data_IF_399249050101
#
_entry.id   IF_399249050101
#
_cell.length_a   1.000
_cell.length_b   1.000
_cell.length_c   1.000
_cell.angle_alpha   90.00
_cell.angle_beta   90.00
_cell.angle_gamma   90.00
#
_symmetry.space_group_name_H-M   'P 1'
#
loop_
_entity.id
_entity.type
_entity.pdbx_description
1 polymer ?
#
# COMPACT_ATOMS: atom_id res chain seq x y z
N UNK A 1 13.42 -1.75 4.50
CA UNK A 1 12.33 -2.58 3.54
C UNK A 1 12.89 -3.39 2.68
N UNK A 2 12.87 -4.46 2.98
CA UNK A 2 13.46 -5.81 2.06
C UNK A 2 11.72 -6.60 1.87
N UNK A 3 11.38 -6.26 0.67
CA UNK A 3 10.08 -7.13 -0.05
C UNK A 3 11.34 -8.02 -0.69
N UNK A 4 10.98 -9.28 0.17
CA UNK A 4 11.36 -10.40 -0.18
C UNK A 4 10.43 -10.53 -1.24
N UNK A 5 10.80 -10.89 -2.22
CA UNK A 5 10.24 -10.82 -4.03
C UNK A 5 9.73 -12.33 -4.17
N UNK A 6 9.20 -13.03 -3.24
CA UNK A 6 9.19 -14.41 -3.68
C UNK A 6 8.05 -14.10 -4.72
N UNK A 7 8.32 -13.80 -5.68
CA UNK A 7 8.11 -14.35 -7.16
C UNK A 7 8.01 -15.42 -7.36
N UNK A 8 6.68 -16.31 -7.47
CA UNK A 8 6.76 -17.88 -8.05
C UNK A 8 7.12 -18.11 -9.20
N UNK A 9 7.13 -16.82 -10.57
CA UNK A 9 7.02 -16.83 -11.85
C UNK A 9 8.95 -16.68 -12.24
N UNK A 10 9.46 -17.87 -12.51
CA UNK A 10 10.81 -17.40 -13.49
C UNK A 10 10.66 -16.34 -14.35
N UNK A 11 11.53 -15.05 -14.23
CA UNK A 11 11.87 -14.04 -15.57
C UNK A 11 13.02 -13.97 -15.98
N UNK A 12 12.83 -14.25 -17.13
CA UNK A 12 14.10 -13.92 -18.29
C UNK A 12 15.08 -12.93 -17.55
N UNK A 13 16.46 -12.84 -18.02
CA UNK A 13 17.17 -12.47 -17.29
C UNK A 13 17.37 -11.90 -15.79
N UNK A 14 17.06 -12.84 -14.99
CA UNK A 14 17.03 -12.87 -13.30
C UNK A 14 18.25 -13.96 -12.58
N UNK A 15 19.37 -13.27 -12.07
CA UNK A 15 19.97 -14.55 -11.33
C UNK A 15 19.36 -15.91 -10.99
N UNK A 16 19.76 -16.91 -10.55
CA UNK A 16 19.34 -18.48 -9.94
C UNK A 16 18.50 -17.44 -8.57
N UNK A 17 17.27 -18.23 -8.07
CA UNK A 17 17.44 -18.16 -6.62
C UNK A 17 17.59 -19.18 -5.98
N UNK A 18 17.30 -19.60 -4.47
CA UNK A 18 17.88 -20.72 -4.13
C UNK A 18 17.21 -21.88 -4.09
N UNK A 19 16.14 -21.97 -4.88
CA UNK A 19 15.52 -23.25 -5.15
C UNK A 19 15.83 -23.92 -5.98
N UNK A 20 16.65 -22.77 -7.34
CA UNK A 20 16.82 -23.24 -8.60
C UNK A 20 18.31 -23.75 -8.09
N UNK A 21 18.78 -23.26 -7.50
CA UNK A 21 20.47 -24.10 -6.59
C UNK A 21 20.05 -25.14 -6.26
N UNK A 22 19.28 -25.50 -5.15
CA UNK A 22 19.26 -26.82 -4.88
C UNK A 22 18.86 -27.57 -5.80
N UNK A 23 17.80 -27.34 -6.88
CA UNK A 23 17.76 -28.36 -8.01
C UNK A 23 18.95 -29.07 -8.94
N UNK A 24 20.21 -27.69 -9.00
CA UNK A 24 21.03 -27.88 -9.77
C UNK A 24 21.78 -28.82 -8.83
N UNK A 25 21.86 -28.82 -7.39
CA UNK A 25 22.51 -29.77 -6.66
C UNK A 25 22.00 -31.08 -6.87
N UNK A 26 20.53 -31.13 -6.62
CA UNK A 26 20.50 -32.38 -6.52
C UNK A 26 20.56 -33.54 -7.88
N UNK A 27 20.18 -32.42 -8.73
CA UNK A 27 20.39 -33.13 -10.21
C UNK A 27 21.83 -33.36 -11.01
N UNK A 28 22.67 -32.61 -10.23
CA UNK A 28 24.41 -33.22 -10.41
C UNK A 28 24.10 -34.67 -9.33
N UNK A 29 23.57 -34.61 -8.51
CA UNK A 29 23.61 -35.96 -7.81
C UNK A 29 22.94 -37.44 -8.76
N UNK A 30 22.22 -36.91 -9.10
CA UNK A 30 21.40 -37.58 -10.09
C UNK A 30 22.45 -38.13 -11.49
N UNK A 31 23.45 -37.27 -11.67
CA UNK A 31 24.57 -37.55 -12.95
C UNK A 31 24.38 -36.51 -13.86
N UNK A 32 23.08 -35.75 -14.07
CA UNK A 32 23.03 -35.23 -15.34
C UNK A 32 24.04 -33.71 -15.37
N UNK A 33 23.96 -33.98 -16.81
CA UNK A 33 24.94 -32.61 -17.54
C UNK A 33 24.30 -31.41 -17.49
N UNK A 34 25.29 -30.34 -17.36
CA UNK A 34 25.01 -28.87 -17.23
C UNK A 34 23.81 -28.29 -18.60
N UNK A 35 23.74 -29.22 -19.33
CA UNK A 35 22.85 -29.15 -20.93
C UNK A 35 21.17 -29.64 -19.95
N UNK A 36 21.30 -30.43 -19.80
CA UNK A 36 20.00 -31.54 -19.42
C UNK A 36 19.23 -30.20 -18.03
N UNK A 37 20.25 -30.04 -16.96
CA UNK A 37 20.02 -28.87 -15.55
C UNK A 37 19.38 -27.45 -16.27
N UNK A 38 20.05 -26.97 -17.35
CA UNK A 38 19.86 -25.98 -17.62
C UNK A 38 18.26 -25.83 -18.77
N UNK A 39 18.30 -27.38 -19.37
CA UNK A 39 17.43 -27.16 -19.80
C UNK A 39 15.87 -27.54 -18.89
N UNK A 40 16.01 -28.08 -17.81
CA UNK A 40 14.99 -28.40 -17.15
C UNK A 40 14.82 -26.51 -15.96
N UNK A 41 15.64 -25.85 -15.97
CA UNK A 41 15.53 -24.62 -15.36
C UNK A 41 14.77 -24.00 -16.42
N UNK A 42 14.89 -23.91 -17.66
CA UNK A 42 15.07 -22.60 -18.54
C UNK A 42 15.66 -21.59 -18.58
N UNK A 43 17.20 -22.17 -18.41
CA UNK A 43 17.88 -21.06 -18.32
C UNK A 43 18.92 -21.50 -19.17
N UNK A 44 19.85 -19.95 -19.67
CA UNK A 44 21.09 -20.36 -20.93
C UNK A 44 22.03 -21.53 -19.78
N UNK A 45 22.60 -22.08 -20.68
CA UNK A 45 23.48 -23.22 -19.89
C UNK A 45 25.10 -22.19 -19.32
N UNK A 46 24.95 -21.23 -20.02
CA UNK A 46 26.30 -20.47 -19.32
C UNK A 46 26.29 -20.69 -17.90
N UNK A 47 24.72 -19.69 -17.24
CA UNK A 47 24.25 -19.30 -16.14
C UNK A 47 24.74 -20.62 -15.43
N UNK A 48 23.98 -21.64 -15.47
CA UNK A 48 24.32 -23.25 -14.98
C UNK A 48 25.74 -23.73 -14.95
N UNK A 49 26.36 -23.04 -16.01
CA UNK A 49 27.70 -23.63 -15.45
C UNK A 49 28.98 -22.49 -14.65
N UNK A 50 28.40 -20.91 -14.75
CA UNK A 50 28.72 -20.09 -13.66
C UNK A 50 28.12 -20.73 -12.40
N UNK A 51 27.09 -21.23 -12.31
CA UNK A 51 26.80 -21.18 -10.94
C UNK A 51 27.56 -22.43 -10.07
N UNK A 52 27.80 -23.20 -11.25
CA UNK A 52 28.52 -24.73 -10.63
C UNK A 52 29.71 -24.28 -10.15
N UNK A 53 30.94 -23.94 -11.20
CA UNK A 53 32.07 -23.10 -10.70
C UNK A 53 31.91 -22.53 -9.34
N UNK A 54 31.17 -21.46 -9.45
CA UNK A 54 31.12 -20.73 -7.87
C UNK A 54 30.60 -21.08 -6.77
N UNK A 55 30.07 -22.52 -7.17
CA UNK A 55 29.60 -23.52 -5.30
C UNK A 55 30.42 -24.73 -5.37
N UNK A 56 31.36 -24.84 -6.58
CA UNK A 56 31.76 -26.34 -6.46
C UNK A 56 33.08 -26.02 -5.27
N UNK A 57 33.47 -26.66 -4.21
CA UNK A 57 34.04 -26.83 -3.17
C UNK A 57 34.96 -27.79 -3.41
N UNK A 58 36.33 -28.11 -2.36
CA UNK A 58 36.97 -29.13 -2.42
C UNK A 58 37.01 -29.99 -1.11
N UNK A 59 35.96 -31.22 -0.62
CA UNK A 59 36.31 -31.77 0.45
C UNK A 59 36.56 -32.73 0.15
N UNK A 60 37.12 -33.51 1.31
CA UNK A 60 38.12 -34.16 1.84
C UNK A 60 37.03 -35.98 2.34
N UNK A 61 37.44 -36.96 2.11
CA UNK A 61 36.24 -37.68 2.01
C UNK A 61 37.19 -39.09 2.05
N UNK A 62 37.50 -39.76 3.56
CA UNK A 62 38.64 -41.01 3.58
C UNK A 62 40.39 -40.76 3.07
N UNK A 63 40.74 -39.51 3.51
CA UNK A 63 41.91 -39.07 3.16
C UNK A 63 42.10 -38.15 0.97
N UNK A 64 41.10 -38.49 0.28
CA UNK A 64 41.02 -38.35 -0.91
C UNK A 64 40.16 -36.81 -0.99
N UNK A 65 40.90 -35.96 -1.75
CA UNK A 65 39.92 -35.07 -2.27
C UNK A 65 39.36 -34.82 -3.38
N UNK A 66 37.93 -34.55 -3.24
CA UNK A 66 37.01 -34.45 -4.46
C UNK A 66 35.85 -33.13 -4.35
N UNK A 67 35.56 -32.68 -5.68
CA UNK A 67 35.21 -31.52 -5.92
C UNK A 67 33.78 -31.56 -5.88
N UNK A 68 33.05 -30.83 -4.96
CA UNK A 68 31.40 -30.88 -5.10
C UNK A 68 31.10 -29.29 -5.14
N UNK A 69 29.48 -29.53 -5.35
CA UNK A 69 28.79 -28.59 -5.55
C UNK A 69 28.10 -28.37 -4.46
N UNK A 70 27.55 -26.99 -3.66
CA UNK A 70 26.64 -27.63 -3.02
C UNK A 70 25.85 -25.96 -3.27
N UNK A 71 24.36 -26.08 -3.03
CA UNK A 71 23.90 -24.40 -3.46
C UNK A 71 23.97 -23.39 -1.98
N UNK A 72 24.23 -23.98 -0.85
CA UNK A 72 24.28 -22.66 0.16
C UNK A 72 25.92 -22.07 -0.22
N UNK A 73 26.93 -22.80 -0.80
CA UNK A 73 28.12 -22.51 -0.83
C UNK A 73 28.07 -21.53 -2.16
N UNK A 74 27.33 -21.54 -3.22
CA UNK A 74 26.94 -21.37 -4.72
C UNK A 74 26.12 -19.44 -3.71
N UNK A 75 25.43 -19.80 -2.78
CA UNK A 75 24.35 -18.71 -2.72
C UNK A 75 25.62 -17.63 -1.69
N UNK A 76 26.05 -18.20 -1.14
CA UNK A 76 26.92 -17.63 -0.17
C UNK A 76 28.18 -16.45 -0.77
N UNK A 77 28.32 -17.31 -1.99
CA UNK A 77 29.98 -16.75 -2.88
C UNK A 77 28.82 -15.53 -3.46
N UNK A 78 27.63 -15.87 -4.48
CA UNK A 78 26.42 -15.03 -5.05
C UNK A 78 26.76 -13.61 -4.19
N UNK A 79 25.86 -13.74 -3.10
CA UNK A 79 25.41 -12.70 -2.10
C UNK A 79 27.45 -12.00 -1.67
N UNK A 80 28.43 -12.59 -1.60
CA UNK A 80 29.91 -12.09 -0.93
C UNK A 80 30.03 -10.76 -1.96
N UNK A 81 29.21 -11.59 -3.63
CA UNK A 81 30.52 -10.94 -4.82
C UNK A 81 28.86 -9.50 -5.40
N UNK A 82 27.84 -10.03 -4.98
CA UNK A 82 27.15 -9.25 -4.70
C UNK A 82 26.74 -7.57 -3.84
N UNK A 83 27.54 -7.81 -2.66
CA UNK A 83 27.92 -6.97 -1.58
C UNK A 83 28.63 -6.04 -2.61
N UNK A 84 29.45 -6.23 -3.24
CA UNK A 84 30.94 -5.67 -4.07
C UNK A 84 30.37 -4.99 -5.35
N UNK A 85 29.48 -5.18 -5.52
CA UNK A 85 28.54 -4.85 -7.19
C UNK A 85 27.79 -3.44 -7.28
N UNK A 86 27.61 -3.55 -5.60
CA UNK A 86 26.35 -2.05 -5.25
C UNK A 86 27.70 -1.04 -5.38
N UNK A 87 26.36 0.29 -5.80
CA UNK A 87 27.68 1.66 -5.37
C UNK A 87 27.57 1.75 -4.07
N UNK A 88 29.13 2.08 -3.29
CA UNK A 88 29.31 2.53 -1.97
C UNK A 88 28.75 3.85 -1.88
N UNK A 89 28.34 3.99 -0.25
CA UNK A 89 27.48 5.46 -0.18
C UNK A 89 28.74 6.02 -0.40
N UNK A 90 27.91 7.77 -0.08
CA UNK A 90 29.04 8.91 -0.86
C UNK A 90 28.41 9.48 0.34
N UNK A 91 28.46 9.42 1.54
CA UNK A 91 27.82 9.83 3.16
C UNK A 91 29.39 10.41 3.19
N UNK A 92 30.22 10.29 3.33
CA UNK A 92 31.50 10.36 4.12
C UNK A 92 32.44 11.88 2.97
N UNK A 93 32.15 11.02 1.40
CA UNK A 93 32.53 11.95 0.31
C UNK A 93 31.79 13.27 0.49
N UNK A 94 30.77 13.04 0.70
CA UNK A 94 29.97 14.47 0.41
C UNK A 94 29.13 14.82 1.87
N UNK A 95 30.27 15.01 3.01
CA UNK A 95 29.87 15.01 4.59
C UNK A 95 28.92 16.43 4.09
N UNK A 96 29.34 17.57 3.42
CA UNK A 96 29.58 18.80 3.54
C UNK A 96 27.98 19.03 3.45
N UNK A 97 27.79 18.38 2.00
CA UNK A 97 26.51 18.68 1.17
C UNK A 97 25.48 18.28 2.69
N UNK A 98 25.55 16.84 3.23
CA UNK A 98 24.89 16.26 4.16
C UNK A 98 24.48 16.77 5.21
N UNK A 99 25.34 17.50 5.96
CA UNK A 99 25.23 18.54 7.14
C UNK A 99 24.37 19.32 6.93
N UNK A 100 24.78 20.25 5.31
CA UNK A 100 23.56 21.42 4.86
C UNK A 100 22.52 20.63 4.47
N UNK A 101 21.87 19.31 3.98
CA UNK A 101 20.81 19.08 4.03
C UNK A 101 20.45 18.68 5.62
N UNK A 102 20.94 18.20 6.17
CA UNK A 102 20.21 18.13 7.81
C UNK A 102 20.18 19.55 8.58
N UNK A 103 20.98 20.27 7.95
CA UNK A 103 20.31 21.84 9.17
C UNK A 103 18.89 22.27 7.81
N UNK A 104 18.84 22.28 6.82
CA UNK A 104 17.67 22.64 6.33
C UNK A 104 16.45 22.02 6.52
N UNK A 105 16.64 20.48 7.02
CA UNK A 105 15.21 19.70 6.78
C UNK A 105 14.73 19.88 8.50
N UNK A 106 16.11 20.25 9.37
CA UNK A 106 15.52 20.33 11.01
C UNK A 106 15.17 21.87 11.10
N UNK A 107 16.34 22.87 10.68
CA UNK A 107 15.84 24.00 11.43
C UNK A 107 14.66 24.91 10.59
N UNK A 108 14.90 24.30 8.99
CA UNK A 108 14.02 25.40 7.82
C UNK A 108 12.90 24.29 7.20
N UNK A 109 12.68 23.30 8.27
CA UNK A 109 11.66 22.11 7.63
C UNK A 109 11.65 21.77 6.02
N UNK A 110 12.90 22.19 5.23
CA UNK A 110 12.90 21.93 3.57
C UNK A 110 12.44 20.71 3.12
N UNK A 111 11.86 20.24 2.19
CA UNK A 111 12.12 18.60 1.20
C UNK A 111 13.14 18.28 0.88
N UNK A 112 14.02 16.98 0.63
CA UNK A 112 15.22 16.90 0.36
C UNK A 112 15.06 17.25 -0.86
N UNK A 113 14.31 17.34 -1.53
CA UNK A 113 14.18 17.86 -2.89
C UNK A 113 14.32 19.24 -3.20
N UNK A 114 13.77 20.32 -2.29
CA UNK A 114 14.14 21.64 -1.89
C UNK A 114 15.76 22.00 -1.43
N UNK A 115 16.45 21.00 -0.99
CA UNK A 115 17.74 21.04 -0.53
C UNK A 115 18.79 20.87 -1.70
N UNK A 116 18.25 19.83 -2.40
CA UNK A 116 19.28 19.66 -3.74
C UNK A 116 18.78 20.41 -4.81
N UNK A 117 17.32 21.08 -5.08
CA UNK A 117 17.34 22.19 -6.17
C UNK A 117 18.05 23.73 -5.57
N UNK A 118 18.01 23.74 -4.72
CA UNK A 118 18.67 24.94 -3.90
C UNK A 118 20.14 24.72 -4.22
N UNK A 119 20.73 23.74 -3.60
CA UNK A 119 21.92 23.50 -3.62
C UNK A 119 22.97 23.54 -5.04
N UNK A 120 21.91 23.22 -5.96
CA UNK A 120 22.06 23.05 -7.78
C UNK A 120 22.00 24.38 -8.21
N UNK A 121 21.30 25.37 -7.65
CA UNK A 121 20.99 26.75 -7.85
C UNK A 121 22.24 28.03 -7.41
N UNK A 122 22.42 27.24 -6.35
CA UNK A 122 23.30 28.33 -5.50
C UNK A 122 25.29 28.53 -5.54
N UNK A 123 25.02 27.08 -7.08
CA UNK A 123 26.16 26.97 -7.16
C UNK A 123 27.39 26.23 -5.69
N UNK A 124 26.79 26.49 -4.25
CA UNK A 124 27.76 26.47 -3.64
C UNK A 124 28.38 24.95 -3.06
N UNK A 125 27.92 24.27 -3.65
CA UNK A 125 28.43 22.81 -3.76
C UNK A 125 29.03 22.17 -5.25
N UNK A 126 29.97 21.29 -5.22
CA UNK A 126 30.20 20.85 -6.84
C UNK A 126 29.34 20.15 -7.03
N UNK A 127 28.87 19.96 -8.49
CA UNK A 127 28.17 18.67 -8.74
C UNK A 127 28.40 17.02 -8.62
N UNK A 128 29.19 17.01 -8.43
CA UNK A 128 29.69 15.57 -7.68
C UNK A 128 29.68 15.71 -6.47
N UNK A 129 29.79 16.53 -5.33
CA UNK A 129 29.14 16.69 -4.05
C UNK A 129 27.66 16.14 -3.77
N UNK A 130 26.88 16.91 -4.56
CA UNK A 130 25.62 17.10 -4.47
C UNK A 130 25.02 15.55 -4.34
N UNK A 131 24.38 14.71 -3.72
CA UNK A 131 23.28 13.38 -3.71
C UNK A 131 22.32 14.06 -4.33
N UNK A 132 21.76 12.88 -5.53
CA UNK A 132 20.52 12.78 -5.53
C UNK A 132 19.53 12.94 -4.69
N UNK A 133 18.72 13.52 -4.98
CA UNK A 133 17.12 13.26 -3.76
C UNK A 133 16.96 11.92 -3.49
N UNK A 134 16.89 10.89 -4.93
CA UNK A 134 16.76 9.57 -4.48
C UNK A 134 17.70 8.95 -3.45
N UNK A 135 18.64 9.10 -3.38
CA UNK A 135 19.83 8.83 -2.70
C UNK A 135 19.29 8.74 -1.52
N UNK A 136 19.07 10.61 -0.92
CA UNK A 136 18.94 11.26 0.36
C UNK A 136 17.80 10.09 1.18
N UNK A 137 16.99 10.15 0.23
CA UNK A 137 15.46 9.48 0.66
C UNK A 137 15.88 8.15 1.60
N UNK A 138 16.97 7.53 0.40
CA UNK A 138 17.41 5.81 0.68
C UNK A 138 18.20 6.05 2.23
N UNK A 139 18.83 7.05 2.16
CA UNK A 139 19.72 6.94 3.36
C UNK A 139 19.25 7.35 4.90
N UNK A 140 17.95 8.31 4.25
CA UNK A 140 16.82 8.38 5.53
C UNK A 140 16.53 7.68 6.18
N UNK A 141 15.81 6.61 5.33
CA UNK A 141 15.04 5.27 5.50
C UNK A 141 15.92 4.03 5.69
N UNK A 142 17.12 3.99 5.54
CA UNK A 142 18.47 3.08 6.43
C UNK A 142 18.63 3.57 7.11
N UNK A 143 18.38 4.73 7.67
CA UNK A 143 18.27 5.12 9.45
C UNK A 143 20.34 6.09 9.19
N UNK A 144 20.57 6.75 8.05
CA UNK A 144 22.04 6.90 8.01
C UNK A 144 22.00 8.10 8.35
N UNK A 145 20.81 9.01 7.93
CA UNK A 145 21.33 10.31 8.39
C UNK A 145 20.40 10.49 9.84
N UNK A 146 20.83 11.73 10.42
CA UNK A 146 20.30 12.00 11.66
C UNK A 146 18.58 12.62 11.44
N UNK A 147 18.05 12.15 10.32
CA UNK A 147 16.65 12.41 10.20
C UNK A 147 15.93 11.96 10.31
N UNK A 148 14.94 11.98 10.58
CA UNK A 148 13.80 10.37 10.58
C UNK A 148 12.91 11.01 9.67
N UNK A 149 12.01 9.99 9.10
CA UNK A 149 10.65 10.54 8.41
C UNK A 149 9.54 11.35 8.78
N UNK A 150 9.52 11.33 10.41
CA UNK A 150 8.39 12.69 10.99
C UNK A 150 8.92 13.70 10.35
N UNK A 151 10.56 13.79 10.05
CA UNK A 151 10.91 15.46 9.88
C UNK A 151 10.43 16.05 8.20
N UNK A 152 10.19 14.96 7.51
CA UNK A 152 9.96 15.34 6.39
C UNK A 152 8.70 15.62 5.75
N UNK A 153 8.25 16.96 5.49
CA UNK A 153 6.80 17.25 5.33
C UNK A 153 6.29 16.64 4.44
N UNK A 154 6.16 15.82 3.70
CA UNK A 154 5.24 15.57 2.87
C UNK A 154 5.79 13.90 2.91
N UNK A 155 6.23 13.42 3.69
CA UNK A 155 6.67 11.56 3.63
C UNK A 155 5.40 10.79 4.34
N UNK A 156 4.75 11.58 5.12
CA UNK A 156 3.88 11.09 6.36
C UNK A 156 2.42 11.48 6.25
N UNK A 157 2.44 12.86 5.23
CA UNK A 157 0.77 13.38 4.62
C UNK A 157 0.10 11.94 4.47
N UNK A 158 -1.31 12.19 5.32
CA UNK A 158 -2.02 11.04 4.90
C UNK A 158 -2.80 11.79 3.63
N UNK A 159 -3.37 11.09 2.38
CA UNK A 159 -4.06 11.43 1.10
C UNK A 159 -5.33 11.93 1.79
N UNK A 160 -5.51 13.30 1.64
CA UNK A 160 -6.75 13.25 1.83
C UNK A 160 -7.78 13.71 1.24
N UNK A 161 -8.51 12.66 0.32
CA UNK A 161 -9.43 12.43 -1.03
C UNK A 161 -9.95 13.87 -1.15
N UNK A 162 -9.24 14.72 -2.55
CA UNK A 162 -9.87 16.44 -2.54
C UNK A 162 -11.77 15.86 -2.53
N UNK A 163 -11.97 17.14 -2.00
CA UNK A 163 -13.94 17.15 -1.64
C UNK A 163 -14.49 17.66 -2.70
N UNK A 164 -14.46 16.71 -3.26
CA UNK A 164 -15.42 16.66 -4.81
C UNK A 164 -16.69 17.63 -4.83
N UNK A 165 -17.04 19.14 -4.65
CA UNK A 165 -17.82 19.89 -4.75
C UNK A 165 -19.00 19.32 -5.58
N UNK A 166 -19.53 18.58 -5.60
CA UNK A 166 -20.84 18.84 -6.55
C UNK A 166 -21.42 19.60 -6.77
N UNK A 167 -21.99 20.02 -8.22
CA UNK A 167 -22.80 21.27 -8.55
C UNK A 167 -23.78 21.45 -8.16
N UNK A 168 -24.23 19.73 -8.60
CA UNK A 168 -26.36 19.58 -8.11
C UNK A 168 -26.64 18.66 -6.75
N UNK A 169 -26.37 19.55 -5.55
CA UNK A 169 -26.62 19.06 -4.16
C UNK A 169 -28.03 19.02 -4.07
N UNK A 170 -28.64 17.99 -3.66
CA UNK A 170 -29.76 17.54 -3.43
C UNK A 170 -30.53 18.78 -2.09
N UNK A 171 -31.56 19.51 -2.42
CA UNK A 171 -31.95 20.48 -1.65
C UNK A 171 -32.60 19.75 -0.72
N UNK A 172 -32.25 19.14 0.74
CA UNK A 172 -32.72 18.20 1.87
C UNK A 172 -33.88 18.91 2.28
N UNK A 173 -34.83 20.04 2.36
CA UNK A 173 -35.09 20.60 3.09
C UNK A 173 -34.70 21.53 4.32
N UNK A 174 -35.54 21.59 5.40
CA UNK A 174 -35.07 22.65 6.76
C UNK A 174 -34.66 20.87 7.45
N UNK A 175 -33.19 21.61 8.23
CA UNK A 175 -32.79 20.53 9.12
C UNK A 175 -34.11 19.80 9.90
N UNK A 176 -33.72 19.02 10.99
CA UNK A 176 -34.28 18.59 11.98
C UNK A 176 -34.14 19.59 12.99
N UNK A 177 -33.32 19.81 13.32
CA UNK A 177 -31.97 20.72 14.25
C UNK A 177 -32.72 22.56 14.31
N UNK A 178 -33.50 22.97 13.44
CA UNK A 178 -34.38 23.99 12.97
C UNK A 178 -35.57 23.89 13.29
N UNK A 179 -35.97 22.89 13.88
CA UNK A 179 -37.42 22.63 14.72
C UNK A 179 -38.03 23.93 15.93
N UNK A 180 -38.49 24.37 16.11
CA UNK A 180 -38.94 25.56 17.29
C UNK A 180 -38.72 24.12 18.32
N UNK A 181 -38.31 24.68 19.30
CA UNK A 181 -38.49 23.86 20.68
C UNK A 181 -39.70 23.45 21.56
N UNK A 182 -40.51 23.72 21.35
CA UNK A 182 -41.88 23.49 21.49
C UNK A 182 -42.44 22.57 21.03
N UNK A 183 -42.14 21.77 20.24
CA UNK A 183 -42.26 20.58 19.73
C UNK A 183 -41.35 19.24 20.02
N UNK A 184 -40.65 19.59 20.67
CA UNK A 184 -39.66 18.86 21.60
C UNK A 184 -40.27 18.06 22.95
N UNK A 185 -41.37 19.06 23.57
CA UNK A 185 -42.14 18.75 24.97
C UNK A 185 -43.29 17.76 24.37
N UNK A 186 -43.38 17.29 23.74
CA UNK A 186 -44.50 16.53 23.10
C UNK A 186 -45.88 17.01 23.83
N UNK A 187 -46.21 18.05 23.88
CA UNK A 187 -47.59 18.27 24.48
C UNK A 187 -48.33 18.73 23.67
N UNK A 188 -48.77 19.27 22.45
CA UNK A 188 -49.00 19.40 21.15
C UNK A 188 -49.74 18.02 20.11
N UNK A 189 -50.67 17.63 19.76
CA UNK A 189 -51.30 16.74 19.37
C UNK A 189 -51.29 17.18 17.31
N UNK A 190 -50.57 16.46 17.06
CA UNK A 190 -50.50 16.61 15.32
C UNK A 190 -49.19 16.65 14.56
N UNK A 191 -48.11 16.54 15.90
CA UNK A 191 -46.88 16.06 14.80
C UNK A 191 -46.45 14.89 14.52
N UNK A 192 -46.61 14.12 13.40
CA UNK A 192 -46.59 12.75 13.05
C UNK A 192 -44.87 12.76 12.46
N UNK A 193 -44.70 11.64 12.73
CA UNK A 193 -43.24 11.36 12.33
C UNK A 193 -43.38 10.13 11.10
N UNK A 194 -42.54 10.37 10.06
CA UNK A 194 -42.33 9.36 8.86
C UNK A 194 -41.17 8.34 8.93
N UNK A 195 -41.38 7.28 8.93
CA UNK A 195 -39.92 6.82 8.56
C UNK A 195 -39.80 5.22 8.22
N UNK A 196 -39.08 4.75 7.56
CA UNK A 196 -39.39 3.81 6.70
C UNK A 196 -38.20 2.68 7.54
N UNK A 197 -39.01 1.66 8.09
CA UNK A 197 -37.96 0.45 8.17
C UNK A 197 -37.57 -0.38 6.87
N UNK A 198 -36.45 -0.78 6.92
CA UNK A 198 -36.12 -1.66 5.65
C UNK A 198 -35.75 -3.03 6.15
N UNK A 199 -35.75 -3.89 6.31
CA UNK A 199 -35.26 -5.15 6.46
C UNK A 199 -34.02 -5.56 5.60
N UNK A 200 -33.17 -6.83 5.95
CA UNK A 200 -32.01 -7.06 5.51
C UNK A 200 -31.64 -7.48 4.15
N UNK A 201 -30.99 -6.30 3.84
CA UNK A 201 -30.26 -6.99 2.25
C UNK A 201 -30.67 -7.90 1.42
N UNK A 202 -32.04 -8.48 0.81
CA UNK A 202 -32.38 -8.10 -0.64
C UNK A 202 -32.58 -6.55 -0.78
N UNK A 203 -32.59 -6.12 -2.26
CA UNK A 203 -32.28 -4.67 -3.27
C UNK A 203 -34.16 -5.04 -3.21
N UNK A 204 -34.89 -6.19 -2.99
CA UNK A 204 -36.13 -6.57 -3.25
C UNK A 204 -37.06 -7.09 -2.17
N UNK A 205 -36.60 -6.73 -1.03
CA UNK A 205 -37.71 -7.07 0.21
C UNK A 205 -38.66 -5.41 0.50
N UNK A 206 -39.86 -5.96 0.57
CA UNK A 206 -40.77 -4.94 1.25
C UNK A 206 -40.34 -3.91 2.57
N UNK A 207 -40.73 -2.92 2.28
CA UNK A 207 -40.40 -1.70 3.49
C UNK A 207 -41.51 -1.64 4.43
N UNK A 208 -41.35 -1.28 5.35
CA UNK A 208 -42.97 -0.60 5.84
C UNK A 208 -42.65 0.72 6.33
N UNK A 209 -43.49 1.15 6.11
CA UNK A 209 -43.85 2.72 6.58
C UNK A 209 -44.26 2.97 7.82
N UNK A 210 -43.79 3.23 8.47
CA UNK A 210 -44.31 4.03 9.95
C UNK A 210 -44.07 5.26 10.03
N UNK A 211 -45.64 5.41 10.18
CA UNK A 211 -46.06 7.21 10.62
C UNK A 211 -46.55 6.97 12.84
N UNK A 212 -46.02 8.04 13.09
CA UNK A 212 -46.02 7.92 14.36
C UNK A 212 -46.45 9.55 14.92
N UNK A 213 -47.55 9.21 15.62
CA UNK A 213 -47.99 10.97 16.15
C UNK A 213 -46.99 10.77 17.92
N UNK A 214 -46.74 11.74 17.61
CA UNK A 214 -45.40 12.27 18.99
C UNK A 214 -46.11 12.16 20.67
N UNK A 215 -47.40 12.85 20.40
CA UNK A 215 -47.60 13.23 21.82
C UNK A 215 -48.80 11.56 22.31
N UNK A 216 -49.49 11.60 21.22
CA UNK A 216 -50.28 10.01 21.68
C UNK A 216 -49.41 8.65 21.60
N UNK A 217 -48.52 8.81 20.82
CA UNK A 217 -47.87 7.64 20.28
C UNK A 217 -48.59 6.59 19.40
N UNK A 218 -49.57 6.98 18.82
CA UNK A 218 -50.31 6.28 17.87
C UNK A 218 -49.68 5.91 17.01
N UNK A 219 -49.38 4.75 16.39
CA UNK A 219 -48.73 4.08 15.42
C UNK A 219 -49.50 3.47 14.42
N UNK A 220 -49.44 3.71 12.90
CA UNK A 220 -50.10 3.51 11.82
C UNK A 220 -48.38 3.10 11.10
N UNK A 221 -48.77 1.38 10.86
CA UNK A 221 -47.43 1.19 10.15
C UNK A 221 -48.38 0.23 8.91
N UNK A 222 -48.02 0.20 7.67
CA UNK A 222 -47.61 -0.31 6.50
C UNK A 222 -47.23 -0.61 5.55
N UNK A 223 -47.33 -2.17 5.10
CA UNK A 223 -46.01 -2.64 4.13
C UNK A 223 -46.21 -1.86 2.98
N UNK A 224 -45.11 -1.65 2.20
CA UNK A 224 -45.07 -1.08 0.70
C UNK A 224 -43.77 -1.59 0.26
N UNK A 225 -43.65 -2.03 -1.64
CA UNK A 225 -43.02 -2.31 -2.30
C UNK A 225 -41.18 -1.59 -2.00
N UNK A 226 -41.10 -0.44 -2.15
CA UNK A 226 -39.86 0.15 -2.05
C UNK A 226 -40.09 1.73 -0.80
N UNK A 227 -38.96 1.85 -0.41
CA UNK A 227 -38.56 3.39 0.11
C UNK A 227 -38.43 4.26 -1.16
N UNK A 228 -38.94 4.08 -2.06
CA UNK A 228 -38.91 5.17 -3.50
C UNK A 228 -39.67 6.10 -3.32
N UNK A 229 -39.78 7.44 -3.13
CA UNK A 229 -40.97 8.44 -2.71
C UNK A 229 -42.51 8.18 -3.93
N UNK A 230 -42.13 7.94 -4.93
CA UNK A 230 -43.40 7.25 -5.32
C UNK A 230 -44.57 6.12 -4.35
N UNK A 231 -43.08 5.52 -3.96
CA UNK A 231 -44.41 4.30 -3.34
C UNK A 231 -45.02 4.97 -2.22
N UNK A 232 -44.02 5.82 -1.57
CA UNK A 232 -44.74 6.45 0.04
C UNK A 232 -45.72 7.45 -0.43
N UNK A 233 -45.56 7.96 -0.98
CA UNK A 233 -46.74 9.09 -1.86
C UNK A 233 -48.04 8.36 -2.07
N UNK A 234 -47.77 7.34 -3.17
CA UNK A 234 -48.89 6.64 -3.31
C UNK A 234 -49.67 5.98 -1.80
N UNK A 235 -48.90 5.24 -1.22
CA UNK A 235 -49.19 4.89 0.36
C UNK A 235 -50.17 6.20 1.41
N UNK A 236 -49.45 7.00 1.21
CA UNK A 236 -49.88 8.22 2.33
C UNK A 236 -51.65 8.65 1.32
N UNK A 237 -51.51 9.06 -0.29
CA UNK A 237 -52.55 9.27 -0.80
C UNK A 237 -53.57 8.26 -0.18
N UNK A 238 -53.48 6.66 -0.49
CA UNK A 238 -54.34 5.43 0.25
C UNK A 238 -54.75 5.72 1.24
N UNK A 239 -53.94 6.23 2.78
CA UNK A 239 -54.05 6.20 4.08
C UNK A 239 -54.76 7.47 3.97
N UNK A 240 -54.91 8.63 3.61
CA UNK A 240 -55.74 10.06 4.01
C UNK A 240 -57.31 9.38 3.36
N UNK A 241 -57.46 8.50 2.05
CA UNK A 241 -58.76 7.94 1.63
C UNK A 241 -59.09 7.51 2.57
N UNK A 242 -58.84 6.48 3.40
CA UNK A 242 -59.33 5.45 4.43
C UNK A 242 -59.52 6.43 5.44
N UNK A 243 -59.40 7.46 6.25
CA UNK A 243 -59.81 8.18 6.97
C UNK A 243 -60.60 9.57 7.12
N UNK A 244 -60.97 9.44 5.51
CA UNK A 244 -61.91 10.77 4.88
C UNK A 244 -63.33 9.69 5.28
#
# INVERSE_FOLDING_TARGET
>A
MDYQNHNTESRKNKHLNMKERMIVEIRLKDGFSAYKIAKELNRPINTVLNEIRRGTTKQIKQGKEFNVYFADTGEAVYKKNRLKSSRKYKLLECSDFIKYVVDKVKNNHWSLDACVGEALHSSRFSPSQIISTKTLYNYVDLGLLPIKNIDLPAKLHRNKKSTRVRNNKKKLGTSISDRPNSIENREEFGHWEIDCVLGEKSNKDNVLLTLVERKTRYAIISEMPSHSAISVTRLLIRLKNFWQ
#
